data_IF_831632533898
#
_entry.id   IF_831632533898
#
_cell.length_a   1.000
_cell.length_b   1.000
_cell.length_c   1.000
_cell.angle_alpha   90.00
_cell.angle_beta   90.00
_cell.angle_gamma   90.00
#
_symmetry.space_group_name_H-M   'P 1'
#
loop_
_entity.id
_entity.type
_entity.pdbx_description
1 polymer ?
#
# COMPACT_ATOMS: atom_id res chain seq x y z
N UNK A 1 -25.76 13.82 -21.59
CA UNK A 1 -25.41 14.16 -20.29
C UNK A 1 -25.17 13.20 -19.01
N UNK A 2 -23.97 12.55 -18.54
CA UNK A 2 -23.65 11.45 -17.63
C UNK A 2 -23.98 11.58 -16.52
N UNK A 3 -25.14 11.06 -15.75
CA UNK A 3 -25.82 10.33 -14.66
C UNK A 3 -24.47 10.20 -13.97
N UNK A 4 -23.56 10.87 -13.07
CA UNK A 4 -22.51 10.04 -12.15
C UNK A 4 -23.63 10.53 -10.87
N UNK A 5 -23.69 8.79 -10.44
CA UNK A 5 -23.75 8.53 -8.93
C UNK A 5 -23.31 8.83 -8.29
N UNK A 6 -23.02 9.84 -6.65
CA UNK A 6 -22.07 10.55 -6.25
C UNK A 6 -22.67 9.41 -4.94
N UNK A 7 -21.71 8.52 -4.40
CA UNK A 7 -22.03 8.00 -2.97
C UNK A 7 -21.24 8.17 -2.09
N UNK A 8 -21.30 8.02 -0.62
CA UNK A 8 -20.21 8.27 0.43
C UNK A 8 -19.78 7.41 0.44
N UNK A 9 -18.32 7.31 0.26
CA UNK A 9 -17.11 6.35 0.34
C UNK A 9 -17.42 5.40 2.05
N UNK A 10 -17.25 4.40 1.91
CA UNK A 10 -17.52 3.27 2.76
C UNK A 10 -16.22 3.88 3.75
N UNK A 11 -15.78 3.66 4.77
CA UNK A 11 -14.81 4.15 5.73
C UNK A 11 -14.02 3.20 5.71
N UNK A 12 -12.30 3.33 5.50
CA UNK A 12 -11.79 2.07 5.79
C UNK A 12 -10.73 3.02 6.61
N UNK A 13 -9.87 1.66 7.02
CA UNK A 13 -9.15 2.17 8.17
C UNK A 13 -7.89 2.59 7.17
N UNK A 14 -7.04 3.61 7.73
CA UNK A 14 -5.94 3.71 6.48
C UNK A 14 -5.07 2.77 6.39
N UNK A 15 -4.31 2.65 5.67
CA UNK A 15 -2.87 1.60 5.44
C UNK A 15 -1.32 2.43 5.26
N UNK A 16 -0.41 1.85 5.32
CA UNK A 16 0.34 1.89 5.69
C UNK A 16 1.06 0.65 4.76
N UNK A 17 2.58 1.16 4.23
CA UNK A 17 3.16 0.32 3.31
C UNK A 17 4.48 0.50 3.95
N UNK A 18 5.35 -0.56 4.50
CA UNK A 18 6.68 -0.46 5.09
C UNK A 18 7.48 -1.19 4.20
N UNK A 19 8.46 -0.25 3.79
CA UNK A 19 9.41 -1.16 2.89
C UNK A 19 10.53 -2.10 3.22
N UNK A 20 11.45 -2.64 2.36
CA UNK A 20 12.18 -3.28 2.38
C UNK A 20 12.53 -4.18 3.74
N UNK A 21 11.69 -4.76 3.74
CA UNK A 21 11.82 -6.08 5.02
C UNK A 21 12.40 -6.90 4.58
N UNK A 22 13.84 -7.98 5.10
CA UNK A 22 13.73 -9.13 5.22
C UNK A 22 12.93 -10.10 4.58
N UNK A 23 12.95 -10.75 3.14
CA UNK A 23 12.36 -11.84 2.56
C UNK A 23 11.93 -13.07 3.45
N UNK A 24 12.89 -13.47 4.33
CA UNK A 24 12.33 -14.35 5.48
C UNK A 24 11.78 -14.34 7.01
N UNK A 25 11.82 -13.03 7.03
CA UNK A 25 10.68 -12.25 7.83
C UNK A 25 9.56 -12.34 7.50
N UNK A 26 8.67 -13.73 8.81
CA UNK A 26 7.18 -14.04 8.53
C UNK A 26 6.24 -12.63 8.79
N UNK A 27 4.69 -12.82 8.92
CA UNK A 27 4.03 -11.82 9.38
C UNK A 27 3.95 -11.48 11.03
N UNK A 28 3.99 -12.82 11.92
CA UNK A 28 4.31 -12.78 13.37
C UNK A 28 5.73 -11.98 13.46
N UNK A 29 6.79 -12.61 13.35
CA UNK A 29 8.29 -11.95 13.80
C UNK A 29 7.90 -10.32 12.86
N UNK A 30 7.38 -10.01 12.21
CA UNK A 30 7.08 -8.91 11.74
C UNK A 30 6.44 -8.18 12.51
N UNK A 31 5.40 -8.07 12.92
CA UNK A 31 4.33 -7.66 13.91
C UNK A 31 4.92 -7.47 15.30
N UNK A 32 5.98 -8.49 15.93
CA UNK A 32 6.35 -8.12 17.21
C UNK A 32 7.25 -7.87 17.15
N UNK A 33 8.54 -7.61 16.10
CA UNK A 33 9.52 -6.24 15.54
C UNK A 33 9.22 -5.15 15.72
N UNK A 34 8.28 -4.87 14.82
CA UNK A 34 7.76 -3.47 14.67
C UNK A 34 7.14 -2.97 16.36
N UNK A 35 6.53 -4.03 17.17
CA UNK A 35 5.94 -3.35 18.11
C UNK A 35 6.96 -3.18 19.52
N UNK A 36 8.47 -3.86 19.11
CA UNK A 36 9.47 -3.84 20.28
C UNK A 36 9.94 -2.17 20.42
N UNK A 37 9.76 -1.32 19.41
CA UNK A 37 10.59 0.30 19.51
C UNK A 37 9.44 1.16 19.10
N UNK A 38 8.22 0.64 19.04
CA UNK A 38 7.48 1.37 18.71
C UNK A 38 6.30 1.63 19.82
N UNK A 39 6.55 1.81 20.28
CA UNK A 39 5.31 1.62 22.20
C UNK A 39 3.83 2.57 21.39
N UNK A 40 4.07 3.33 20.83
CA UNK A 40 2.79 4.09 20.21
C UNK A 40 1.82 3.39 19.70
N UNK A 41 2.22 2.57 19.19
CA UNK A 41 1.44 1.55 17.99
C UNK A 41 0.74 0.12 19.13
N UNK A 42 1.06 0.40 20.30
CA UNK A 42 0.22 -0.39 21.55
C UNK A 42 -1.38 0.23 22.30
N UNK A 43 -1.88 -0.39 22.97
CA UNK A 43 -2.92 0.03 23.23
C UNK A 43 -2.06 -0.04 25.14
N UNK A 44 -3.31 0.33 25.76
CA UNK A 44 -3.47 0.51 27.60
C UNK A 44 -3.36 -1.00 28.03
N UNK A 45 -3.65 -2.17 27.36
CA UNK A 45 -3.72 -3.68 27.38
C UNK A 45 -2.40 -4.28 26.58
N UNK A 46 -1.60 -3.07 26.07
CA UNK A 46 -0.01 -4.14 25.31
C UNK A 46 -0.46 -4.72 23.57
N UNK A 47 -2.04 -4.35 23.59
CA UNK A 47 -2.71 -4.79 22.23
C UNK A 47 -1.97 -3.99 21.29
N UNK A 48 -1.79 -4.53 20.20
CA UNK A 48 -1.56 -4.16 19.02
C UNK A 48 -2.58 -3.28 18.39
N UNK A 49 -2.07 -1.82 18.08
CA UNK A 49 -3.33 -0.44 17.16
C UNK A 49 -3.11 -0.71 15.83
N UNK A 50 -2.63 -1.99 15.39
CA UNK A 50 -2.48 -1.98 14.02
C UNK A 50 -3.08 -3.58 13.58
N UNK A 51 -2.87 -4.18 12.23
CA UNK A 51 -3.36 -5.29 11.50
C UNK A 51 -2.36 -5.83 10.52
N UNK A 52 -1.14 -6.63 10.41
CA UNK A 52 -0.53 -6.77 9.46
C UNK A 52 -1.34 -7.54 8.51
N UNK A 53 -1.24 -6.87 7.37
CA UNK A 53 -2.53 -7.38 6.23
C UNK A 53 -1.73 -8.47 5.12
N UNK A 54 -0.69 -8.06 4.04
CA UNK A 54 -0.27 -8.80 3.13
C UNK A 54 1.20 -8.32 2.76
N UNK A 55 2.47 -9.45 2.49
CA UNK A 55 3.35 -8.69 1.80
C UNK A 55 3.04 -8.11 0.58
N UNK A 56 3.81 -7.78 0.11
CA UNK A 56 3.91 -7.11 -1.13
C UNK A 56 5.65 -7.52 -1.90
N UNK A 57 5.85 -8.82 -2.63
CA UNK A 57 7.66 -8.99 -2.93
C UNK A 57 7.74 -7.78 -3.76
N UNK A 58 9.48 -7.84 -3.20
CA UNK A 58 10.31 -6.55 -4.06
C UNK A 58 10.56 -7.26 -5.10
N UNK A 59 10.78 -6.21 -6.34
CA UNK A 59 11.75 -6.89 -7.64
C UNK A 59 12.75 -7.42 -7.70
N UNK A 60 13.68 -7.51 -6.47
CA UNK A 60 15.01 -8.31 -6.36
C UNK A 60 14.73 -9.99 -5.91
N UNK A 61 12.93 -10.01 -5.39
CA UNK A 61 13.09 -11.25 -4.60
C UNK A 61 13.37 -11.25 -3.38
N UNK A 62 14.31 -10.53 -2.72
CA UNK A 62 14.87 -10.97 -1.43
C UNK A 62 14.02 -10.10 0.04
N UNK A 63 13.50 -9.31 -0.56
CA UNK A 63 12.95 -8.43 0.20
C UNK A 63 11.41 -8.32 -0.01
N UNK A 64 10.26 -7.65 1.36
CA UNK A 64 8.96 -7.70 1.12
C UNK A 64 8.82 -6.57 1.28
N UNK A 65 8.16 -5.53 0.84
CA UNK A 65 7.34 -4.64 1.89
C UNK A 65 5.65 -5.00 2.36
N UNK A 66 5.60 -4.52 3.73
CA UNK A 66 4.93 -4.95 4.14
C UNK A 66 3.39 -4.29 4.75
N UNK A 67 1.61 -4.35 4.07
CA UNK A 67 0.96 -3.56 4.44
C UNK A 67 0.55 -4.08 5.95
N UNK A 68 0.18 -2.52 6.60
CA UNK A 68 -0.13 -2.73 7.74
C UNK A 68 -1.99 -1.87 7.79
N UNK A 69 -2.62 -2.43 8.53
CA UNK A 69 -3.56 -1.48 8.71
C UNK A 69 -4.07 -0.66 9.68
N UNK A 70 -4.37 0.75 10.80
CA UNK A 70 -3.96 1.34 11.73
C UNK A 70 -5.22 1.52 11.70
N UNK A 71 -5.12 2.20 13.33
CA UNK A 71 -6.51 3.36 14.33
C UNK A 71 -6.18 4.39 13.45
N UNK A 72 -7.41 4.95 12.83
CA UNK A 72 -7.09 6.68 12.46
C UNK A 72 -6.54 7.76 13.44
N UNK A 73 -6.73 7.52 14.81
CA UNK A 73 -5.65 8.46 15.32
C UNK A 73 -4.29 8.17 15.26
N UNK A 74 -3.80 6.85 15.32
CA UNK A 74 -2.46 6.95 15.20
C UNK A 74 -1.87 7.14 13.66
N UNK A 75 -2.81 6.75 12.38
CA UNK A 75 -2.17 7.42 11.37
C UNK A 75 -1.99 8.65 11.18
N UNK A 76 -3.24 9.65 11.78
CA UNK A 76 -3.24 10.74 11.45
C UNK A 76 -1.83 11.63 12.44
N UNK A 77 -1.51 11.11 13.98
CA UNK A 77 -0.53 11.43 14.61
C UNK A 77 0.75 11.27 13.49
N UNK A 78 0.89 10.02 13.22
CA UNK A 78 2.58 9.55 13.09
C UNK A 78 2.28 9.32 11.32
N UNK A 79 1.79 9.76 10.63
CA UNK A 79 2.16 9.48 9.30
C UNK A 79 2.98 10.74 8.49
N UNK A 80 3.22 11.49 9.31
CA UNK A 80 4.44 12.55 8.75
C UNK A 80 6.19 12.20 9.50
N UNK A 81 5.63 11.46 10.41
CA UNK A 81 7.26 10.83 10.55
C UNK A 81 8.37 10.25 9.98
N UNK A 82 9.25 10.44 9.94
CA UNK A 82 10.23 9.92 8.65
C UNK A 82 10.40 8.71 8.66
N UNK A 83 10.08 7.96 9.21
CA UNK A 83 10.06 6.45 9.65
C UNK A 83 9.69 5.80 10.67
N UNK A 84 9.99 4.06 10.80
CA UNK A 84 9.39 3.48 12.14
C UNK A 84 10.20 2.72 12.64
N UNK A 85 10.47 2.15 13.63
CA UNK A 85 11.98 1.24 14.35
C UNK A 85 11.46 0.07 13.81
N UNK A 86 12.63 -0.69 13.00
CA UNK A 86 12.07 -2.06 13.22
C UNK A 86 13.78 -3.01 13.59
N UNK A 87 13.25 -3.54 14.40
CA UNK A 87 14.96 -4.28 14.97
C UNK A 87 15.86 -2.96 15.64
N UNK A 88 17.25 -2.94 14.97
CA UNK A 88 18.22 -2.02 15.02
C UNK A 88 18.11 -0.99 13.80
N UNK A 89 16.98 -0.84 12.75
CA UNK A 89 17.38 0.09 12.17
C UNK A 89 16.00 0.62 12.06
N UNK A 90 15.37 2.44 11.07
CA UNK A 90 14.79 2.81 10.83
C UNK A 90 14.11 2.55 9.79
N UNK A 91 12.97 2.15 9.39
CA UNK A 91 12.62 1.89 8.25
C UNK A 91 11.54 3.09 7.27
N UNK A 92 11.41 3.28 6.33
CA UNK A 92 10.62 4.04 5.34
C UNK A 92 9.37 3.01 5.09
N UNK A 93 8.17 4.20 5.49
CA UNK A 93 6.80 3.98 5.29
C UNK A 93 6.04 5.15 3.85
N UNK A 94 5.07 4.79 3.51
CA UNK A 94 4.07 6.05 2.97
C UNK A 94 2.48 5.36 3.36
N UNK A 95 1.61 6.11 3.13
CA UNK A 95 0.26 5.71 2.80
C UNK A 95 0.30 4.59 1.73
N UNK A 96 -0.31 3.99 2.15
CA UNK A 96 -1.07 2.48 0.95
C UNK A 96 -2.25 2.54 0.43
N UNK A 97 -2.41 3.30 -0.78
CA UNK A 97 -3.76 3.45 -1.26
C UNK A 97 -3.40 1.63 -2.37
N UNK A 98 -4.59 1.47 -2.02
CA UNK A 98 -5.05 0.20 -2.21
C UNK A 98 -5.58 -0.44 -4.15
N UNK A 99 -5.49 1.28 -4.57
CA UNK A 99 -6.11 1.56 -6.10
C UNK A 99 -5.18 0.89 -7.18
N UNK A 100 -6.38 -0.43 -7.91
CA UNK A 100 -5.13 -0.70 -9.16
C UNK A 100 -5.68 -0.21 -10.25
N UNK A 101 -4.46 0.56 -10.69
CA UNK A 101 -5.08 1.01 -12.00
C UNK A 101 -4.29 0.33 -13.40
N UNK A 102 -4.93 -0.61 -14.45
CA UNK A 102 -4.71 -1.01 -15.62
C UNK A 102 -3.22 -0.25 -16.07
N UNK A 103 -2.28 -0.73 -16.09
CA UNK A 103 -1.21 -0.02 -17.42
C UNK A 103 -1.28 0.30 -18.36
N UNK A 104 -2.18 -1.17 -19.61
CA UNK A 104 -2.70 -0.86 -20.56
C UNK A 104 -3.67 -0.55 -21.13
N UNK A 105 -4.50 0.16 -20.27
CA UNK A 105 -5.58 0.82 -20.84
C UNK A 105 -5.97 2.06 -19.58
N UNK A 106 -5.34 2.44 -19.27
CA UNK A 106 -5.59 3.31 -17.66
C UNK A 106 -6.82 2.85 -17.03
N UNK A 107 -7.63 2.12 -17.28
CA UNK A 107 -9.21 2.05 -16.83
C UNK A 107 -8.59 1.57 -15.02
N UNK A 108 -9.64 1.91 -13.97
CA UNK A 108 -9.32 1.62 -12.89
C UNK A 108 -9.60 -0.05 -12.44
N UNK A 109 -9.81 -1.12 -11.07
CA UNK A 109 -9.79 -2.14 -11.02
C UNK A 109 -9.73 -3.02 -11.10
N UNK A 110 -8.74 -3.76 -12.34
CA UNK A 110 -8.28 -4.69 -12.62
C UNK A 110 -6.49 -4.04 -13.24
N UNK A 111 -5.93 -5.54 -12.95
CA UNK A 111 -4.62 -5.08 -13.68
C UNK A 111 -4.55 -5.58 -15.26
N UNK A 112 -3.18 -5.36 -15.75
CA UNK A 112 -2.86 -5.36 -17.10
C UNK A 112 -2.88 -6.93 -17.44
N UNK A 113 -2.74 -7.63 -17.08
CA UNK A 113 -2.79 -9.37 -17.14
C UNK A 113 -4.59 -9.55 -17.12
N UNK A 114 -5.10 -8.95 -16.42
CA UNK A 114 -6.35 -9.13 -16.42
C UNK A 114 -7.52 -8.14 -17.20
N UNK A 115 -7.14 -7.47 -18.01
CA UNK A 115 -7.24 -6.61 -19.47
C UNK A 115 -7.86 -7.29 -20.34
N UNK A 116 -9.85 -6.98 -20.72
CA UNK A 116 -9.76 -7.20 -22.01
C UNK A 116 -9.11 -6.92 -22.84
N UNK A 117 -9.06 -7.73 -23.56
CA UNK A 117 -7.92 -7.28 -24.94
C UNK A 117 -9.00 -6.40 -26.02
N UNK A 118 -10.74 -6.08 -25.88
CA UNK A 118 -10.84 -4.99 -26.48
C UNK A 118 -10.81 -3.72 -25.81
N UNK A 119 -9.92 -3.71 -25.17
CA UNK A 119 -9.69 -1.97 -24.38
C UNK A 119 -8.54 -1.25 -25.53
N UNK A 120 -9.28 -0.10 -25.81
CA UNK A 120 -7.81 0.46 -26.48
C UNK A 120 -6.36 1.01 -25.38
N UNK A 121 -5.57 0.38 -25.84
CA UNK A 121 -4.13 1.00 -25.01
C UNK A 121 -3.88 2.20 -24.88
N UNK A 122 -3.75 2.86 -23.89
CA UNK A 122 -3.16 4.13 -23.73
C UNK A 122 -2.09 4.64 -23.10
N UNK A 123 -1.36 6.05 -23.26
CA UNK A 123 -0.09 6.29 -22.55
C UNK A 123 -0.30 6.27 -20.98
N UNK A 124 0.72 6.03 -20.59
CA UNK A 124 0.33 6.28 -19.05
C UNK A 124 0.88 7.93 -18.76
N UNK A 125 1.63 8.69 -20.12
CA UNK A 125 1.69 10.07 -19.14
C UNK A 125 0.79 10.65 -19.60
N UNK A 126 0.49 11.08 -20.92
CA UNK A 126 -0.38 11.75 -21.28
C UNK A 126 -2.22 11.43 -21.95
N UNK A 127 -2.11 9.81 -21.55
CA UNK A 127 -3.59 9.48 -21.41
C UNK A 127 -4.30 9.54 -22.86
N UNK A 128 -3.64 9.81 -23.94
CA UNK A 128 -4.04 9.32 -25.55
C UNK A 128 -3.95 7.88 -25.53
N UNK A 129 -4.00 7.13 -26.66
CA UNK A 129 -4.32 5.98 -27.14
C UNK A 129 -2.67 5.95 -27.42
N UNK A 130 -2.19 4.87 -27.27
CA UNK A 130 -1.09 4.39 -27.14
C UNK A 130 -0.73 3.82 -29.00
N UNK A 131 0.40 4.57 -30.03
CA UNK A 131 0.55 4.47 -31.02
C UNK A 131 1.63 3.95 -31.57
N UNK A 132 2.41 3.89 -32.39
CA UNK A 132 3.14 3.65 -33.12
C UNK A 132 4.06 4.77 -33.14
N UNK A 133 5.44 4.82 -32.03
CA UNK A 133 6.22 6.02 -31.81
C UNK A 133 5.67 7.19 -30.57
N UNK A 134 4.30 6.72 -30.21
CA UNK A 134 3.94 7.35 -28.99
C UNK A 134 5.08 7.21 -27.91
N UNK A 135 5.50 8.60 -27.26
CA UNK A 135 6.84 8.71 -25.90
C UNK A 135 5.58 8.40 -24.85
#
# INVERSE_FOLDING_TARGET
MNNFVVSLATRIRPQMILYNIDGEIDAAEFQISLLERNTFLRDENNDPLFRVYFPIQTRNGKSRHWVVSLEPSIFREYNNVRGLYFQWNRIRFSEFVGVRQCRACSKFGHTAKNCDPGNEPKCASCGQFSQENHV
#
